data_IF_451847360986
#
_entry.id   IF_451847360986
#
_cell.length_a   1.000
_cell.length_b   1.000
_cell.length_c   1.000
_cell.angle_alpha   90.00
_cell.angle_beta   90.00
_cell.angle_gamma   90.00
#
_symmetry.space_group_name_H-M   'P 1'
#
loop_
_entity.id
_entity.type
_entity.pdbx_description
1 polymer ?
#
# COMPACT_ATOMS: atom_id res chain seq x y z
N UNK A 1 5.64 27.68 62.65
CA UNK A 1 5.29 26.84 61.67
C UNK A 1 6.72 26.79 60.24
N UNK A 2 6.66 25.46 60.32
CA UNK A 2 7.79 24.51 59.86
C UNK A 2 7.31 24.92 58.00
N UNK A 3 8.74 25.21 57.48
CA UNK A 3 8.60 25.57 55.90
C UNK A 3 9.29 24.31 55.52
N UNK A 4 8.97 23.12 55.42
CA UNK A 4 9.46 21.99 54.79
C UNK A 4 9.76 22.23 53.23
N UNK A 5 10.72 22.59 52.83
CA UNK A 5 10.93 22.34 51.26
C UNK A 5 11.15 20.59 50.90
N UNK A 6 10.12 20.36 49.88
CA UNK A 6 10.00 19.21 49.39
C UNK A 6 10.96 19.49 47.93
N UNK A 7 12.11 18.37 48.10
CA UNK A 7 13.20 18.29 46.65
C UNK A 7 12.19 16.95 46.07
N UNK A 8 12.43 17.40 44.52
CA UNK A 8 12.07 15.76 43.88
C UNK A 8 13.07 15.66 42.97
N UNK A 9 13.93 14.57 42.88
CA UNK A 9 14.69 14.37 41.81
C UNK A 9 14.30 13.70 40.75
N UNK A 10 14.40 14.58 39.57
CA UNK A 10 13.84 13.63 38.20
C UNK A 10 14.32 13.78 37.45
N UNK A 11 14.56 12.13 36.69
CA UNK A 11 15.62 11.70 36.04
C UNK A 11 14.72 11.74 34.58
N UNK A 12 14.67 12.99 33.89
CA UNK A 12 14.74 13.17 32.33
C UNK A 12 15.36 12.53 31.55
N UNK A 13 14.49 11.31 30.43
CA UNK A 13 15.66 10.40 29.47
C UNK A 13 15.40 11.46 28.43
N UNK A 14 15.62 11.71 27.18
CA UNK A 14 15.31 11.84 26.07
C UNK A 14 14.77 10.55 25.66
N UNK A 15 13.64 10.60 24.61
CA UNK A 15 13.14 9.64 24.18
C UNK A 15 13.51 9.67 22.71
N UNK A 16 14.12 8.93 21.94
CA UNK A 16 14.84 8.39 20.78
C UNK A 16 13.26 8.73 19.83
N UNK A 17 13.99 10.06 18.81
CA UNK A 17 13.14 10.45 17.99
C UNK A 17 12.88 9.52 16.84
N UNK A 18 12.03 8.85 16.20
CA UNK A 18 12.02 8.16 15.51
C UNK A 18 12.12 8.87 14.29
N UNK A 19 13.25 9.32 13.52
CA UNK A 19 13.50 10.15 11.92
C UNK A 19 12.47 9.46 10.84
N UNK A 20 12.02 9.67 10.25
CA UNK A 20 11.22 9.16 9.15
C UNK A 20 12.54 8.77 7.93
N UNK A 21 12.96 7.88 7.69
CA UNK A 21 13.75 7.16 6.75
C UNK A 21 13.75 7.92 5.29
N UNK A 22 14.26 8.77 4.81
CA UNK A 22 14.52 9.27 3.44
C UNK A 22 14.02 8.38 2.44
N UNK A 23 12.96 8.46 1.68
CA UNK A 23 12.29 7.85 0.68
C UNK A 23 13.77 7.28 -0.28
N UNK A 24 13.68 5.93 -0.42
CA UNK A 24 14.96 5.11 -0.65
C UNK A 24 14.74 5.36 -2.36
N UNK A 25 15.46 5.06 -3.19
CA UNK A 25 15.08 5.11 -4.69
C UNK A 25 13.95 3.99 -5.01
N UNK A 26 13.78 4.46 -6.04
CA UNK A 26 12.72 3.48 -6.62
C UNK A 26 13.29 1.99 -6.81
N UNK A 27 12.78 1.34 -6.83
CA UNK A 27 13.58 -0.14 -7.01
C UNK A 27 12.98 -0.55 -8.52
N UNK A 28 14.14 -1.18 -9.30
CA UNK A 28 13.55 -1.36 -11.02
C UNK A 28 12.97 -2.88 -10.96
N UNK A 29 11.85 -2.76 -12.11
CA UNK A 29 11.18 -4.10 -12.14
C UNK A 29 12.01 -5.23 -13.22
N UNK A 30 13.03 -5.78 -11.86
CA UNK A 30 13.68 -7.13 -13.23
C UNK A 30 13.65 -8.12 -13.52
N UNK A 31 12.27 -8.05 -13.34
CA UNK A 31 10.88 -9.56 -13.70
C UNK A 31 11.10 -9.44 -15.79
N UNK A 32 11.03 -8.58 -16.26
CA UNK A 32 11.44 -8.35 -17.80
C UNK A 32 12.46 -8.60 -18.18
N UNK A 33 13.43 -8.54 -17.74
CA UNK A 33 15.37 -8.55 -17.95
C UNK A 33 15.39 -9.52 -19.26
N UNK A 34 14.66 -10.57 -18.90
CA UNK A 34 14.67 -11.63 -19.89
C UNK A 34 13.99 -11.61 -21.13
N UNK A 35 13.34 -10.53 -21.20
CA UNK A 35 12.28 -10.15 -22.52
C UNK A 35 13.05 -9.13 -23.47
N UNK A 36 13.55 -9.46 -24.95
CA UNK A 36 14.47 -9.15 -25.68
C UNK A 36 13.99 -7.49 -26.27
N UNK A 37 12.55 -7.37 -26.06
CA UNK A 37 12.24 -5.86 -26.81
C UNK A 37 12.55 -5.09 -25.49
N UNK A 38 12.41 -4.98 -24.28
CA UNK A 38 12.63 -4.30 -23.09
C UNK A 38 14.16 -4.11 -23.07
N UNK A 39 15.27 -5.18 -23.22
CA UNK A 39 16.66 -5.23 -23.33
C UNK A 39 16.69 -4.31 -24.09
N UNK A 40 16.55 -3.91 -25.35
CA UNK A 40 16.64 -3.59 -26.60
C UNK A 40 16.77 -2.34 -26.20
N UNK A 41 15.50 -1.90 -25.33
CA UNK A 41 15.08 -0.38 -25.58
C UNK A 41 16.13 0.21 -24.13
N UNK A 42 16.07 -0.49 -23.70
CA UNK A 42 17.37 -0.17 -22.51
C UNK A 42 18.47 0.41 -22.67
N UNK A 43 19.21 -1.09 -23.78
CA UNK A 43 20.26 -0.07 -24.41
C UNK A 43 20.18 1.25 -25.60
N UNK A 44 19.13 1.22 -26.61
CA UNK A 44 18.75 2.46 -27.21
C UNK A 44 19.13 3.79 -25.86
N UNK A 45 18.02 3.79 -25.20
CA UNK A 45 17.96 4.75 -24.28
C UNK A 45 19.37 5.20 -23.62
N UNK A 46 20.07 4.00 -23.11
CA UNK A 46 21.27 4.44 -22.19
C UNK A 46 22.46 4.81 -23.60
N UNK A 47 22.60 3.99 -24.61
CA UNK A 47 23.72 4.91 -25.65
C UNK A 47 23.30 5.94 -25.80
N UNK A 48 21.91 6.65 -25.67
CA UNK A 48 21.86 8.02 -26.57
C UNK A 48 21.86 8.40 -24.99
N UNK A 49 21.86 8.49 -23.79
CA UNK A 49 22.16 9.61 -22.78
C UNK A 49 23.37 9.55 -22.31
N UNK A 50 24.30 8.40 -22.73
CA UNK A 50 25.90 8.44 -22.26
C UNK A 50 26.68 9.11 -23.53
N UNK A 51 26.01 9.39 -25.02
CA UNK A 51 26.48 9.86 -25.67
C UNK A 51 26.01 11.27 -25.65
N UNK A 52 25.34 11.75 -25.36
CA UNK A 52 24.28 13.31 -25.35
C UNK A 52 25.36 14.22 -24.24
N UNK A 53 25.45 13.27 -23.36
CA UNK A 53 26.60 13.62 -21.96
C UNK A 53 28.10 13.35 -22.59
N UNK A 54 28.57 14.70 -23.03
CA UNK A 54 29.66 14.77 -23.18
C UNK A 54 30.56 14.40 -21.70
N UNK A 55 31.40 13.45 -21.56
CA UNK A 55 31.75 12.63 -20.01
C UNK A 55 33.52 14.15 -19.99
N UNK A 56 32.90 15.85 -20.55
CA UNK A 56 34.12 16.45 -20.12
C UNK A 56 34.09 17.01 -18.71
N UNK A 57 33.51 16.68 -17.43
CA UNK A 57 33.53 16.31 -16.15
C UNK A 57 35.50 15.58 -15.70
N UNK A 58 35.65 17.33 -15.40
CA UNK A 58 37.54 16.99 -15.17
C UNK A 58 37.34 16.15 -13.64
N UNK A 59 36.63 15.73 -13.27
CA UNK A 59 36.72 15.16 -11.80
C UNK A 59 35.59 13.63 -12.09
N UNK A 60 36.78 12.73 -11.35
CA UNK A 60 36.57 11.31 -11.67
C UNK A 60 34.88 10.81 -11.28
N UNK A 61 34.66 11.74 -9.95
CA UNK A 61 33.33 11.48 -9.03
C UNK A 61 32.37 11.64 -9.67
N UNK A 62 32.47 12.86 -10.40
CA UNK A 62 31.22 13.42 -11.15
C UNK A 62 30.80 12.72 -12.66
N UNK A 63 31.82 12.16 -13.17
CA UNK A 63 32.45 11.05 -13.93
C UNK A 63 31.46 9.67 -14.05
N UNK A 64 31.48 8.86 -13.02
CA UNK A 64 30.93 7.99 -12.05
C UNK A 64 29.30 8.69 -11.50
N UNK A 65 29.28 9.16 -11.08
CA UNK A 65 27.20 9.95 -10.73
C UNK A 65 26.81 10.00 -11.92
N UNK A 66 27.52 10.40 -12.91
CA UNK A 66 26.58 10.69 -14.74
C UNK A 66 26.40 9.35 -15.12
N UNK A 67 27.11 8.33 -14.97
CA UNK A 67 27.11 6.72 -15.17
C UNK A 67 26.19 6.34 -14.38
N UNK A 68 26.46 6.52 -13.52
CA UNK A 68 25.55 5.61 -12.58
C UNK A 68 24.08 6.01 -12.43
N UNK A 69 23.84 7.53 -13.01
CA UNK A 69 22.50 8.27 -13.55
C UNK A 69 21.65 7.69 -14.08
N UNK A 70 22.86 7.58 -15.63
CA UNK A 70 22.39 6.91 -16.76
C UNK A 70 22.15 5.55 -16.97
N UNK A 71 22.71 5.31 -16.06
CA UNK A 71 22.05 3.69 -16.17
C UNK A 71 20.72 3.58 -15.27
N UNK A 72 20.63 4.03 -14.01
CA UNK A 72 19.65 3.73 -13.05
C UNK A 72 18.12 4.50 -13.79
N UNK A 73 18.65 5.75 -14.87
CA UNK A 73 17.65 6.59 -15.40
C UNK A 73 16.80 5.65 -16.79
N UNK A 74 17.88 5.08 -17.07
CA UNK A 74 17.52 4.29 -18.89
C UNK A 74 16.78 3.12 -17.98
N UNK A 75 17.81 2.12 -17.41
CA UNK A 75 17.02 1.15 -16.68
C UNK A 75 15.51 1.53 -15.81
N UNK A 76 15.32 2.76 -15.37
CA UNK A 76 14.00 3.02 -14.96
C UNK A 76 12.73 3.03 -15.75
N UNK A 77 13.25 3.74 -16.64
CA UNK A 77 12.93 3.85 -18.40
C UNK A 77 12.30 2.85 -18.82
N UNK A 78 13.22 1.81 -19.47
CA UNK A 78 13.08 1.03 -19.66
C UNK A 78 12.21 -0.56 -19.05
N UNK A 79 12.68 -0.56 -17.79
CA UNK A 79 11.98 -1.65 -16.89
C UNK A 79 10.88 -1.70 -15.95
N UNK A 80 10.75 0.40 -15.69
CA UNK A 80 9.83 0.63 -14.98
C UNK A 80 9.78 0.49 -14.00
N UNK A 81 8.91 0.85 -12.88
CA UNK A 81 9.18 1.02 -10.92
C UNK A 81 8.78 -0.28 -11.27
N UNK A 82 9.34 -1.19 -10.41
CA UNK A 82 9.40 -1.97 -9.36
C UNK A 82 8.05 -1.60 -8.18
N UNK A 83 6.24 -1.90 -8.71
CA UNK A 83 5.65 -2.13 -7.67
C UNK A 83 5.66 -3.32 -6.50
N UNK A 84 5.23 -2.83 -5.48
CA UNK A 84 5.11 -4.21 -4.36
C UNK A 84 3.44 -4.38 -5.13
N UNK A 85 3.25 -5.15 -5.80
CA UNK A 85 2.46 -5.70 -5.91
C UNK A 85 1.62 -6.56 -4.75
N UNK A 86 1.49 -5.86 -3.52
CA UNK A 86 0.28 -7.14 -2.84
C UNK A 86 -0.60 -7.33 -3.26
N UNK A 87 -0.35 -8.45 -4.20
CA UNK A 87 -1.49 -8.97 -4.88
C UNK A 87 -3.09 -9.04 -3.50
N UNK A 88 -3.76 -8.36 -4.01
CA UNK A 88 -5.27 -8.15 -3.29
C UNK A 88 -6.42 -8.67 -3.65
N UNK A 89 -7.35 -8.99 -2.88
CA UNK A 89 -8.30 -10.09 -3.69
C UNK A 89 -9.14 -9.07 -5.07
N UNK A 90 -8.77 -7.74 -5.07
CA UNK A 90 -9.45 -7.00 -6.22
C UNK A 90 -8.65 -7.18 -7.53
N UNK A 91 -6.92 -7.16 -7.11
CA UNK A 91 -6.35 -7.35 -8.38
C UNK A 91 -6.51 -9.20 -9.03
N UNK A 92 -6.42 -10.09 -8.13
CA UNK A 92 -6.46 -10.99 -8.43
C UNK A 92 -7.77 -11.30 -9.10
N UNK A 93 -8.86 -10.97 -8.89
CA UNK A 93 -10.31 -11.31 -9.48
C UNK A 93 -10.56 -9.86 -10.55
N UNK A 94 -9.75 -9.49 -11.33
CA UNK A 94 -9.64 -8.23 -12.05
C UNK A 94 -10.42 -8.73 -13.42
N UNK A 95 -10.23 -9.62 -13.54
CA UNK A 95 -11.37 -10.07 -15.07
C UNK A 95 -12.86 -10.05 -14.69
N UNK A 96 -12.76 -10.75 -13.32
CA UNK A 96 -14.69 -10.59 -13.04
C UNK A 96 -14.86 -9.54 -12.40
N UNK A 97 -14.10 -8.43 -11.60
CA UNK A 97 -14.09 -6.85 -11.40
C UNK A 97 -14.71 -6.41 -12.46
N UNK A 98 -13.91 -6.48 -13.71
CA UNK A 98 -13.71 -5.01 -14.71
C UNK A 98 -15.17 -5.04 -15.36
N UNK A 99 -15.95 -6.10 -15.75
CA UNK A 99 -17.20 -5.83 -16.45
C UNK A 99 -18.40 -5.00 -15.25
N UNK A 100 -18.33 -5.29 -14.25
CA UNK A 100 -19.15 -4.91 -13.41
C UNK A 100 -19.01 -3.39 -12.68
N UNK A 101 -17.75 -3.04 -12.90
CA UNK A 101 -16.96 -1.90 -12.50
C UNK A 101 -17.37 -0.96 -14.28
N UNK A 102 -17.29 -1.50 -14.65
CA UNK A 102 -17.88 -0.64 -16.12
C UNK A 102 -19.47 -0.63 -16.24
N UNK A 103 -20.33 -1.26 -16.14
CA UNK A 103 -21.14 -1.13 -16.13
C UNK A 103 -21.77 -0.07 -15.17
N UNK A 104 -21.49 -0.77 -13.89
CA UNK A 104 -22.25 0.60 -12.85
C UNK A 104 -21.29 1.80 -13.35
N UNK A 105 -20.03 2.29 -13.82
CA UNK A 105 -19.99 3.46 -14.45
C UNK A 105 -20.72 4.06 -15.65
N UNK A 106 -21.36 2.54 -16.49
CA UNK A 106 -21.94 3.31 -17.73
C UNK A 106 -23.54 3.75 -17.03
N UNK A 107 -24.01 3.09 -16.08
CA UNK A 107 -25.42 3.38 -15.52
C UNK A 107 -25.33 4.61 -14.65
N UNK A 108 -24.39 4.92 -14.03
CA UNK A 108 -24.26 6.28 -13.74
C UNK A 108 -23.96 7.24 -14.25
N UNK A 109 -23.06 7.24 -16.07
CA UNK A 109 -23.61 7.85 -16.67
C UNK A 109 -24.33 8.16 -17.48
N UNK A 110 -25.09 7.25 -17.73
CA UNK A 110 -26.75 7.23 -18.42
C UNK A 110 -27.62 7.86 -17.28
N UNK A 111 -28.08 7.91 -15.68
CA UNK A 111 -28.39 9.09 -15.37
C UNK A 111 -28.33 10.21 -15.01
N UNK A 112 -26.84 10.57 -15.49
CA UNK A 112 -26.39 11.73 -15.71
C UNK A 112 -27.03 12.76 -16.01
N UNK A 113 -26.45 11.98 -17.44
CA UNK A 113 -27.66 12.86 -18.91
C UNK A 113 -29.16 12.61 -18.28
N UNK A 114 -29.90 11.64 -18.23
CA UNK A 114 -31.06 11.64 -17.96
C UNK A 114 -31.33 11.23 -16.18
N UNK A 115 -31.69 12.09 -15.68
CA UNK A 115 -32.41 11.74 -14.20
C UNK A 115 -33.76 11.42 -13.75
N UNK A 116 -34.25 9.52 -14.04
CA UNK A 116 -35.31 9.78 -14.25
C UNK A 116 -35.81 8.38 -12.98
N UNK A 117 -36.56 7.82 -12.87
CA UNK A 117 -36.59 6.64 -11.83
C UNK A 117 -36.24 5.25 -12.62
N UNK A 118 -36.40 5.07 -13.58
CA UNK A 118 -36.04 3.87 -14.88
C UNK A 118 -34.39 4.02 -14.42
N UNK A 119 -33.68 5.33 -15.13
CA UNK A 119 -31.60 5.56 -14.53
C UNK A 119 -31.50 5.04 -13.13
N UNK A 120 -32.36 5.54 -12.25
CA UNK A 120 -32.05 5.07 -11.05
C UNK A 120 -31.98 4.23 -10.51
N UNK A 121 -32.96 3.38 -10.75
CA UNK A 121 -32.98 1.73 -9.84
C UNK A 121 -32.19 1.02 -10.85
N UNK A 122 -31.62 1.64 -12.32
CA UNK A 122 -30.99 0.89 -12.79
C UNK A 122 -29.34 1.06 -12.54
N UNK A 123 -28.86 2.21 -11.55
CA UNK A 123 -27.70 2.58 -10.97
C UNK A 123 -27.92 1.50 -9.81
N UNK A 124 -28.88 1.61 -9.18
CA UNK A 124 -29.56 0.41 -7.65
C UNK A 124 -29.11 -0.72 -8.25
N UNK A 125 -29.72 -1.42 -9.62
CA UNK A 125 -29.08 -2.94 -9.72
C UNK A 125 -27.62 -2.82 -9.93
N UNK A 126 -27.01 -2.07 -10.63
CA UNK A 126 -25.74 -2.53 -11.29
C UNK A 126 -24.81 -2.05 -10.17
N UNK A 127 -24.90 -1.50 -9.07
CA UNK A 127 -24.22 -1.46 -7.80
C UNK A 127 -24.25 -2.35 -6.86
N UNK A 128 -26.04 -2.98 -7.00
CA UNK A 128 -25.99 -4.19 -5.90
C UNK A 128 -25.21 -6.02 -6.43
N UNK A 129 -25.34 -5.58 -8.15
CA UNK A 129 -23.96 -6.54 -8.83
C UNK A 129 -23.13 -6.34 -8.72
N UNK A 130 -22.59 -5.61 -8.73
CA UNK A 130 -20.71 -5.15 -8.21
C UNK A 130 -20.51 -5.18 -7.17
N UNK A 131 -21.27 -5.09 -5.66
CA UNK A 131 -21.24 -5.25 -4.90
C UNK A 131 -21.53 -6.68 -4.40
N UNK A 132 -22.13 -7.18 -5.10
CA UNK A 132 -22.00 -9.04 -4.95
C UNK A 132 -21.18 -9.53 -5.33
N UNK A 133 -20.32 -9.20 -6.69
CA UNK A 133 -18.96 -9.93 -7.65
C UNK A 133 -18.16 -9.56 -6.34
N UNK A 134 -18.24 -8.27 -5.83
CA UNK A 134 -16.87 -7.81 -5.00
C UNK A 134 -16.70 -8.41 -3.53
N UNK A 135 -18.07 -9.16 -3.38
CA UNK A 135 -17.89 -10.00 -2.29
C UNK A 135 -17.52 -11.35 -2.06
N UNK A 136 -18.07 -11.79 -3.12
CA UNK A 136 -17.48 -13.74 -4.35
C UNK A 136 -16.17 -13.30 -4.24
N UNK A 137 -15.65 -12.43 -4.92
CA UNK A 137 -14.25 -12.46 -5.24
C UNK A 137 -13.15 -12.52 -4.08
N UNK A 138 -13.67 -11.41 -3.10
CA UNK A 138 -12.71 -11.15 -1.82
C UNK A 138 -12.84 -12.69 -1.17
N UNK A 139 -14.04 -13.13 -0.96
CA UNK A 139 -14.34 -14.52 -0.37
C UNK A 139 -14.06 -15.93 -0.57
N UNK A 140 -13.89 -16.30 -2.21
CA UNK A 140 -13.00 -16.62 -3.07
C UNK A 140 -11.37 -16.86 -2.68
N UNK A 141 -11.04 -15.26 -2.65
CA UNK A 141 -9.66 -15.44 -2.61
C UNK A 141 -9.05 -15.36 -1.11
N UNK A 142 -9.90 -15.17 -0.23
CA UNK A 142 -9.77 -15.05 1.30
C UNK A 142 -9.83 -16.86 1.71
N UNK A 143 -10.93 -17.23 1.09
CA UNK A 143 -11.17 -19.21 1.10
C UNK A 143 -9.57 -19.70 0.94
N UNK A 144 -9.19 -19.47 -0.36
CA UNK A 144 -8.39 -19.62 -1.24
C UNK A 144 -7.17 -20.07 -0.24
N UNK A 145 -6.37 -18.72 -0.17
CA UNK A 145 -5.15 -17.74 0.81
C UNK A 145 -5.21 -19.07 1.84
N UNK A 146 -6.55 -19.19 2.52
CA UNK A 146 -6.23 -19.94 4.04
C UNK A 146 -6.14 -21.13 4.01
N UNK A 147 -6.74 -21.84 2.59
CA UNK A 147 -6.76 -23.25 2.22
C UNK A 147 -4.96 -23.74 1.96
N UNK A 148 -4.62 -22.62 1.43
CA UNK A 148 -3.32 -22.74 1.15
C UNK A 148 -2.09 -22.55 2.17
N UNK A 149 -2.59 -21.89 2.93
CA UNK A 149 -1.59 -21.73 4.30
C UNK A 149 -2.16 -23.49 5.38
N UNK A 150 -3.05 -23.51 5.33
CA UNK A 150 -3.70 -24.45 6.43
C UNK A 150 -2.94 -26.02 5.31
N UNK A 151 -2.70 -26.27 4.29
CA UNK A 151 -2.10 -27.12 3.50
C UNK A 151 -0.35 -26.67 3.58
N UNK A 152 -0.05 -25.97 3.88
CA UNK A 152 1.25 -25.69 3.72
C UNK A 152 1.74 -25.88 5.60
N UNK A 153 0.83 -25.62 6.44
CA UNK A 153 0.70 -25.99 7.71
C UNK A 153 1.17 -27.70 7.93
N UNK A 154 0.34 -28.29 7.13
CA UNK A 154 -0.39 -29.96 6.82
C UNK A 154 1.12 -30.65 6.57
N UNK A 155 1.47 -30.07 5.42
CA UNK A 155 2.83 -30.63 4.55
C UNK A 155 3.94 -30.09 5.61
N UNK A 156 4.18 -29.17 6.38
CA UNK A 156 5.31 -28.77 6.93
C UNK A 156 6.38 -28.19 6.58
N UNK A 157 5.79 -27.42 5.29
CA UNK A 157 6.29 -26.28 4.40
C UNK A 157 6.19 -24.84 5.42
N UNK A 158 6.78 -24.84 6.08
CA UNK A 158 7.36 -23.43 7.04
C UNK A 158 7.10 -22.05 6.18
N UNK A 159 7.73 -22.43 4.89
CA UNK A 159 8.16 -21.54 4.05
C UNK A 159 7.17 -20.76 3.34
N UNK A 160 6.02 -21.35 2.70
CA UNK A 160 4.84 -21.29 2.37
C UNK A 160 3.71 -20.61 3.53
N UNK A 161 3.96 -21.36 4.52
CA UNK A 161 3.02 -20.75 5.96
C UNK A 161 3.36 -19.41 6.33
N UNK A 162 4.87 -19.22 5.85
CA UNK A 162 5.55 -17.74 6.61
C UNK A 162 4.77 -16.77 5.51
N UNK A 163 4.79 -16.92 3.78
CA UNK A 163 4.51 -16.87 2.86
C UNK A 163 3.22 -16.31 3.07
N UNK A 164 2.47 -17.27 3.26
CA UNK A 164 0.72 -17.01 3.32
C UNK A 164 -0.10 -15.93 4.79
N UNK A 165 0.75 -16.09 5.85
CA UNK A 165 0.58 -15.23 6.95
C UNK A 165 0.84 -14.00 6.58
N UNK A 166 2.19 -13.86 5.80
CA UNK A 166 2.42 -12.60 4.94
C UNK A 166 1.66 -11.67 4.00
N UNK A 167 1.01 -12.43 3.38
CA UNK A 167 -0.22 -12.07 2.74
C UNK A 167 -1.66 -11.70 3.06
N UNK A 168 -1.60 -12.08 3.98
CA UNK A 168 -2.96 -12.08 4.92
C UNK A 168 -3.03 -10.08 5.44
N UNK A 169 -3.71 -9.53 5.58
CA UNK A 169 -4.30 -8.48 6.13
C UNK A 169 -3.98 -8.59 7.47
N UNK A 170 -2.77 -8.37 8.32
CA UNK A 170 -2.87 -7.87 9.66
C UNK A 170 -4.20 -7.10 10.08
N UNK A 171 -4.96 -7.32 11.33
CA UNK A 171 -5.54 -6.57 11.48
C UNK A 171 -5.25 -5.11 11.84
N UNK A 172 -5.15 -4.19 11.64
CA UNK A 172 -4.81 -2.82 11.99
C UNK A 172 -5.36 -2.37 12.91
N UNK A 173 -4.09 -2.28 13.86
CA UNK A 173 -4.38 -2.45 15.38
C UNK A 173 -5.20 -0.66 15.00
N UNK A 174 -6.37 -0.41 15.60
CA UNK A 174 -7.17 0.58 15.58
C UNK A 174 -6.57 0.93 17.44
N UNK A 175 -6.08 2.28 17.00
CA UNK A 175 -5.26 2.96 18.27
C UNK A 175 -6.73 3.61 18.61
N UNK A 176 -7.37 3.49 19.42
CA UNK A 176 -8.24 3.77 20.65
C UNK A 176 -7.21 4.14 21.51
N UNK A 177 -7.13 5.62 21.40
CA UNK A 177 -6.13 6.13 22.35
C UNK A 177 -7.24 6.19 24.10
N UNK A 178 -6.70 5.57 24.65
CA UNK A 178 -7.59 5.18 25.94
C UNK A 178 -8.13 6.82 26.59
N UNK A 179 -9.03 7.34 26.77
CA UNK A 179 -9.21 8.17 28.04
C UNK A 179 -8.93 7.44 29.68
N UNK A 180 -7.83 8.11 30.11
CA UNK A 180 -7.75 8.12 31.49
C UNK A 180 -8.61 9.38 32.31
N UNK A 181 -9.22 8.74 33.40
CA UNK A 181 -10.51 8.88 34.15
C UNK A 181 -9.82 9.07 35.12
N UNK A 182 -9.22 9.30 36.92
CA UNK A 182 -8.82 9.46 37.86
C UNK A 182 -9.01 8.07 38.65
N UNK A 183 -9.69 7.55 38.14
CA UNK A 183 -10.50 6.33 38.44
C UNK A 183 -10.17 4.79 38.19
N UNK A 184 -10.48 5.13 36.62
CA UNK A 184 -10.85 3.51 35.47
C UNK A 184 -9.96 3.99 34.32
N UNK A 185 -9.26 3.74 33.35
CA UNK A 185 -9.40 3.40 32.05
C UNK A 185 -10.14 3.36 30.68
N UNK A 186 -11.01 4.37 30.35
CA UNK A 186 -12.39 4.13 29.80
C UNK A 186 -11.87 3.75 28.29
N UNK A 187 -12.18 1.90 27.69
CA UNK A 187 -11.57 1.57 26.32
C UNK A 187 -12.31 1.56 25.63
N UNK A 188 -13.79 1.80 26.02
CA UNK A 188 -15.16 1.59 25.50
C UNK A 188 -14.95 3.25 24.81
N UNK A 189 -15.42 2.86 23.34
CA UNK A 189 -15.67 4.24 23.02
C UNK A 189 -17.29 4.97 22.83
N UNK A 190 -18.51 4.09 23.09
CA UNK A 190 -19.43 4.95 23.46
C UNK A 190 -19.24 5.74 24.70
N UNK A 191 -18.98 5.38 25.93
CA UNK A 191 -18.59 5.97 26.72
C UNK A 191 -17.41 6.70 27.10
N UNK A 192 -17.02 7.00 25.94
CA UNK A 192 -15.89 8.12 26.01
C UNK A 192 -16.55 9.10 25.25
N UNK A 193 -17.70 9.08 24.23
CA UNK A 193 -18.53 10.07 23.48
C UNK A 193 -19.46 10.74 24.71
N UNK A 194 -20.10 10.00 25.27
CA UNK A 194 -20.84 10.49 26.61
C UNK A 194 -20.16 11.68 27.68
N UNK A 195 -19.07 11.37 28.06
CA UNK A 195 -17.57 12.10 28.55
C UNK A 195 -17.09 13.19 28.38
N UNK A 196 -17.67 13.34 26.60
CA UNK A 196 -16.96 14.83 26.08
C UNK A 196 -18.47 15.54 26.22
N UNK A 197 -19.68 15.02 26.52
CA UNK A 197 -20.72 15.96 26.66
C UNK A 197 -20.91 16.53 27.86
N UNK A 198 -20.24 16.36 29.05
CA UNK A 198 -20.33 16.70 30.25
C UNK A 198 -18.76 17.73 30.70
N UNK A 199 -18.48 17.74 29.49
CA UNK A 199 -17.12 19.29 29.54
C UNK A 199 -17.38 20.35 28.53
#
# INVERSE_FOLDING_TARGET
>A
MDHSLVSCKVRLTAKKIHHSKTKGLPCINTCHSNDPETSRRFQTIFSAKVNTSSLSATDIDSRWHHLHDAIYTSALTAFRKKYRQNANWYTAHWDEMQPVSKAKRQALLTYKQNPCISTRDAIRAAHSKAQQTARHCANNYWRNLYSMIEMAANSGNARGLYAGIKTTPSPTPIKTTPLKSKALEITDQGKQLKHWVEH
#
